data_IF_631587420243
#
_entry.id   IF_631587420243
#
_cell.length_a   1.000
_cell.length_b   1.000
_cell.length_c   1.000
_cell.angle_alpha   90.00
_cell.angle_beta   90.00
_cell.angle_gamma   90.00
#
_symmetry.space_group_name_H-M   'P 1'
#
loop_
_entity.id
_entity.type
_entity.pdbx_description
1 polymer ?
#
# COMPACT_ATOMS: atom_id res chain seq x y z
N UNK A 1 -6.76 -1.92 -4.13
CA UNK A 1 -5.92 -2.75 -3.89
C UNK A 1 -6.86 -4.56 -4.75
N UNK A 2 -6.00 -5.22 -4.72
CA UNK A 2 -6.51 -6.56 -5.36
C UNK A 2 -6.18 -7.66 -4.11
N UNK A 3 -4.93 -7.12 -3.40
CA UNK A 3 -4.49 -8.49 -2.96
C UNK A 3 -3.71 -8.09 -1.62
N UNK A 4 -4.18 -8.74 -0.54
CA UNK A 4 -2.98 -8.83 0.67
C UNK A 4 -2.48 -10.04 1.36
N UNK A 5 -1.35 -10.22 1.17
CA UNK A 5 -0.34 -11.45 2.18
C UNK A 5 0.27 -10.90 2.85
N UNK A 6 -0.13 -11.57 4.14
CA UNK A 6 0.60 -11.03 5.68
C UNK A 6 1.03 -12.52 6.04
N UNK A 7 2.09 -12.74 6.04
CA UNK A 7 2.86 -13.52 6.60
C UNK A 7 4.02 -13.45 7.79
N UNK A 8 4.88 -14.48 8.53
CA UNK A 8 5.50 -14.05 9.49
C UNK A 8 6.94 -13.50 9.04
N UNK A 9 7.15 -13.61 7.57
CA UNK A 9 8.36 -13.42 6.96
C UNK A 9 8.59 -12.77 5.85
N UNK A 10 7.23 -12.72 5.14
CA UNK A 10 6.89 -11.80 4.11
C UNK A 10 5.49 -10.92 3.67
N UNK A 11 5.25 -9.96 3.99
CA UNK A 11 4.36 -9.57 3.72
C UNK A 11 4.01 -8.49 2.41
N UNK A 12 2.87 -8.59 1.58
CA UNK A 12 3.00 -8.00 0.39
C UNK A 12 1.18 -7.62 -0.01
N UNK A 13 1.12 -6.09 -0.82
CA UNK A 13 0.09 -5.88 -1.33
C UNK A 13 -0.10 -5.97 -2.67
N UNK A 14 -0.87 -6.18 -3.16
CA UNK A 14 -1.29 -6.16 -4.97
C UNK A 14 -1.87 -5.19 -5.11
N UNK A 15 -2.06 -4.82 -6.07
CA UNK A 15 -2.04 -3.44 -6.56
C UNK A 15 -2.79 -3.36 -8.03
N UNK A 16 -3.55 -2.48 -8.69
CA UNK A 16 -3.57 -2.19 -10.18
C UNK A 16 -3.28 -1.17 -10.72
N UNK A 17 -2.28 -0.95 -11.76
CA UNK A 17 -1.92 0.51 -11.96
C UNK A 17 -2.27 1.36 -12.63
N UNK A 18 -2.34 2.23 -13.55
CA UNK A 18 -2.85 3.33 -14.25
C UNK A 18 -2.63 2.02 -15.78
N UNK A 19 -2.16 1.67 -15.85
CA UNK A 19 -1.96 0.77 -17.44
C UNK A 19 -2.77 -0.23 -17.33
N UNK A 20 -3.50 -0.33 -15.97
CA UNK A 20 -4.19 -2.10 -15.95
C UNK A 20 -3.10 -3.63 -15.41
N UNK A 21 -1.92 -3.14 -15.18
CA UNK A 21 -0.67 -3.99 -14.80
C UNK A 21 -1.05 -4.08 -13.19
N UNK A 22 -0.73 -5.46 -12.97
CA UNK A 22 -0.96 -5.93 -11.08
C UNK A 22 0.55 -5.62 -11.03
N UNK A 23 0.84 -4.88 -10.06
CA UNK A 23 1.82 -4.46 -9.30
C UNK A 23 1.82 -5.45 -7.81
N UNK A 24 2.65 -6.10 -7.08
CA UNK A 24 2.65 -6.32 -6.39
C UNK A 24 3.87 -5.49 -5.32
N UNK A 25 3.87 -5.04 -4.19
CA UNK A 25 4.92 -4.24 -3.43
C UNK A 25 5.07 -4.70 -2.15
N UNK A 26 6.28 -5.36 -1.64
CA UNK A 26 6.28 -5.43 -0.28
C UNK A 26 6.54 -4.94 0.77
N UNK A 27 6.13 -5.21 1.74
CA UNK A 27 6.41 -4.28 3.15
C UNK A 27 7.63 -3.69 3.13
N UNK A 28 8.17 -2.05 3.24
CA UNK A 28 8.93 -1.08 3.52
C UNK A 28 9.12 -0.90 2.09
N UNK A 29 9.00 -1.43 0.63
CA UNK A 29 9.67 -1.32 -0.47
C UNK A 29 8.57 0.49 -1.07
N UNK A 30 9.63 0.75 -2.03
CA UNK A 30 8.79 2.24 -2.93
C UNK A 30 7.99 1.33 -4.09
N UNK A 31 6.56 2.37 -3.53
CA UNK A 31 5.84 2.02 -4.66
C UNK A 31 6.32 3.02 -5.89
N UNK A 32 6.36 4.41 -5.62
CA UNK A 32 7.04 5.61 -6.62
C UNK A 32 7.87 5.97 -5.75
N UNK A 33 8.60 7.21 -6.57
CA UNK A 33 9.24 8.27 -5.81
C UNK A 33 8.72 8.50 -4.76
N UNK A 34 9.08 8.27 -3.21
CA UNK A 34 8.41 9.30 -2.25
C UNK A 34 7.57 8.31 -1.47
N UNK A 35 7.05 6.94 -1.98
CA UNK A 35 6.21 6.38 -1.54
C UNK A 35 6.57 5.20 -1.16
N UNK A 36 6.15 4.62 -0.17
CA UNK A 36 6.59 3.13 1.03
C UNK A 36 5.74 3.15 1.41
N UNK A 37 5.50 1.31 1.04
CA UNK A 37 4.63 0.75 2.16
C UNK A 37 4.98 0.56 3.19
N UNK A 38 4.23 0.81 4.53
CA UNK A 38 4.70 0.82 5.62
C UNK A 38 4.41 0.03 6.58
N UNK A 39 3.02 -0.48 6.29
CA UNK A 39 1.94 -1.16 7.13
C UNK A 39 1.49 -1.49 6.40
N UNK A 40 0.31 -2.75 6.57
CA UNK A 40 -0.77 -3.12 6.15
C UNK A 40 -2.12 -4.18 7.09
N UNK A 41 -3.29 -4.05 7.06
CA UNK A 41 -4.08 -4.66 7.60
C UNK A 41 -4.20 -6.02 7.17
N UNK A 42 -5.84 -6.89 7.55
CA UNK A 42 -6.44 -7.35 6.51
C UNK A 42 -7.18 -6.94 5.74
N UNK A 43 -7.01 -5.56 6.02
CA UNK A 43 -8.25 -4.71 4.76
C UNK A 43 -7.77 -3.63 4.19
N UNK A 44 -6.57 -3.67 4.61
CA UNK A 44 -6.07 -1.83 4.08
C UNK A 44 -4.17 -1.70 4.07
N UNK A 45 -4.26 -1.17 3.08
CA UNK A 45 -2.53 -1.25 3.11
C UNK A 45 -2.16 0.53 3.85
N UNK A 46 -1.25 0.53 3.98
CA UNK A 46 -0.57 2.06 4.41
C UNK A 46 0.61 2.78 4.08
N UNK A 47 0.60 3.67 3.11
CA UNK A 47 1.55 4.32 2.43
C UNK A 47 1.95 5.65 3.10
N UNK A 48 3.23 5.60 3.09
CA UNK A 48 3.57 6.73 3.64
C UNK A 48 4.85 7.53 2.71
N UNK A 49 4.27 8.84 2.39
CA UNK A 49 4.80 9.50 1.74
C UNK A 49 5.85 10.74 2.30
N UNK A 50 6.60 11.92 2.20
CA UNK A 50 7.37 12.89 2.87
C UNK A 50 6.50 13.21 3.79
N UNK A 51 4.82 13.58 3.75
CA UNK A 51 4.04 14.66 4.21
C UNK A 51 3.07 13.83 4.94
N UNK A 52 2.98 13.31 4.55
CA UNK A 52 1.30 12.59 5.18
C UNK A 52 0.99 10.78 4.90
N UNK A 53 0.28 10.11 5.32
CA UNK A 53 0.19 8.77 5.06
C UNK A 53 -1.06 8.41 3.91
N UNK A 54 -0.89 7.70 3.45
CA UNK A 54 -2.21 7.29 2.20
C UNK A 54 -2.45 5.77 2.99
N UNK A 55 -3.70 5.73 3.02
CA UNK A 55 -4.47 4.81 3.65
C UNK A 55 -5.42 3.94 2.14
N UNK A 56 -5.19 3.07 1.77
CA UNK A 56 -5.51 1.91 0.34
C UNK A 56 -6.23 1.04 0.77
N UNK A 57 -7.81 1.03 0.60
CA UNK A 57 -8.37 -0.09 0.82
C UNK A 57 -9.09 -0.88 -0.49
N UNK A 58 -10.11 -1.90 -0.43
CA UNK A 58 -10.17 -2.91 -1.46
C UNK A 58 -11.74 -2.02 -2.44
N UNK A 59 -12.52 -1.10 -1.71
CA UNK A 59 -12.93 -0.65 -2.65
C UNK A 59 -12.15 0.67 -3.21
N UNK A 60 -11.06 0.76 -3.60
CA UNK A 60 -10.69 2.03 -4.33
C UNK A 60 -10.37 2.89 -3.55
N UNK A 61 -10.51 3.15 -2.52
CA UNK A 61 -11.13 4.69 -1.34
C UNK A 61 -9.31 4.88 -0.81
N UNK A 62 -9.13 5.84 -0.94
CA UNK A 62 -7.90 6.33 -0.81
C UNK A 62 -8.22 7.53 0.73
N UNK A 63 -7.71 7.14 2.09
CA UNK A 63 -7.73 8.34 2.88
C UNK A 63 -6.46 9.00 3.29
N UNK A 64 -6.17 10.01 3.27
CA UNK A 64 -4.62 10.98 3.77
C UNK A 64 -4.90 11.02 5.07
N UNK A 65 -3.60 10.87 5.98
CA UNK A 65 -3.87 11.18 7.23
C UNK A 65 -1.98 11.92 7.91
N UNK A 66 -1.82 13.30 7.79
CA UNK A 66 -1.24 13.94 8.39
C UNK A 66 -0.12 12.83 9.09
N UNK A 67 -1.13 11.99 10.20
CA UNK A 67 -0.31 11.36 11.38
C UNK A 67 -0.61 9.60 10.81
N UNK A 68 -0.19 8.72 11.25
CA UNK A 68 -0.48 7.19 11.14
C UNK A 68 -1.10 6.77 12.76
#
# INVERSE_FOLDING_TARGET
LVGIIKSKSNSFVSLINQDGEVVTVGIYEELNDGVKLVDMTTKEAIFQTEEKYLIMDFKNQIKERSEY
#
